data_IF_796484804376
#
_entry.id   IF_796484804376
#
_cell.length_a   1.000
_cell.length_b   1.000
_cell.length_c   1.000
_cell.angle_alpha   90.00
_cell.angle_beta   90.00
_cell.angle_gamma   90.00
#
_symmetry.space_group_name_H-M   'P 1'
#
loop_
_entity.id
_entity.type
_entity.pdbx_description
1 polymer ?
#
# COMPACT_ATOMS: atom_id res chain seq x y z
N UNK A 1 -4.16 -2.30 13.52
CA UNK A 1 -3.24 -1.94 14.62
C UNK A 1 -1.92 -1.42 13.46
N UNK A 2 -1.26 -0.49 13.42
CA UNK A 2 -0.76 -0.34 12.42
C UNK A 2 0.72 -0.09 13.24
N UNK A 3 1.27 -1.21 13.36
CA UNK A 3 2.34 -1.39 13.34
C UNK A 3 3.57 -1.53 12.21
N UNK A 4 4.87 -1.02 12.14
CA UNK A 4 5.90 -1.56 11.30
C UNK A 4 6.56 -2.86 11.97
N UNK A 5 7.19 -3.51 11.21
CA UNK A 5 7.49 -4.82 11.24
C UNK A 5 8.95 -4.60 10.21
N UNK A 6 10.10 -4.67 10.53
CA UNK A 6 11.45 -4.73 9.97
C UNK A 6 11.24 -6.35 9.79
N UNK A 7 11.80 -6.98 8.79
CA UNK A 7 12.30 -8.37 8.08
C UNK A 7 13.72 -8.61 7.79
N UNK A 8 14.36 -9.17 8.53
CA UNK A 8 15.56 -8.96 8.64
C UNK A 8 16.33 -10.66 7.81
N UNK A 9 17.07 -10.71 7.10
CA UNK A 9 17.19 -12.22 6.42
C UNK A 9 17.87 -12.32 5.20
N UNK A 10 18.34 -13.38 4.61
CA UNK A 10 19.54 -13.57 3.37
C UNK A 10 18.62 -13.47 2.00
N UNK A 11 19.08 -13.21 0.87
CA UNK A 11 18.71 -13.44 -0.24
C UNK A 11 17.80 -14.38 -0.23
N UNK A 12 16.54 -14.63 -1.00
CA UNK A 12 15.95 -15.81 -1.09
C UNK A 12 15.10 -16.43 0.47
N UNK A 13 15.31 -16.01 1.49
CA UNK A 13 14.27 -16.22 2.81
C UNK A 13 12.85 -15.82 2.67
N UNK A 14 12.37 -16.02 1.59
CA UNK A 14 10.99 -15.60 1.83
C UNK A 14 10.10 -14.22 2.47
N UNK A 15 11.24 -13.21 2.23
CA UNK A 15 10.53 -12.12 2.75
C UNK A 15 9.38 -11.26 1.97
N UNK A 16 9.70 -10.86 0.60
CA UNK A 16 8.41 -10.79 0.10
C UNK A 16 7.48 -12.16 -0.19
N UNK A 17 7.43 -13.01 0.38
CA UNK A 17 6.35 -14.01 0.11
C UNK A 17 5.76 -13.85 1.82
N UNK A 18 5.68 -13.65 2.48
CA UNK A 18 5.35 -13.30 3.74
C UNK A 18 4.81 -11.98 3.44
N UNK A 19 5.44 -11.03 3.02
CA UNK A 19 4.71 -9.66 3.17
C UNK A 19 3.20 -9.86 2.29
N UNK A 20 3.42 -10.24 1.37
CA UNK A 20 2.05 -10.97 0.09
C UNK A 20 1.30 -10.97 0.58
N UNK A 21 1.56 -12.18 2.42
CA UNK A 21 0.75 -13.20 2.58
C UNK A 21 -0.31 -12.39 3.66
N UNK A 22 0.37 -11.14 4.50
CA UNK A 22 0.26 -10.20 5.84
C UNK A 22 -1.16 -10.03 5.60
N UNK A 23 -2.00 -9.19 4.02
CA UNK A 23 -3.31 -9.11 4.27
C UNK A 23 -4.02 -10.19 4.44
N UNK A 24 -4.29 -11.08 4.33
CA UNK A 24 -5.05 -12.63 3.90
C UNK A 24 -4.98 -12.78 5.36
N UNK A 25 -4.19 -12.72 6.61
CA UNK A 25 -4.28 -12.75 8.24
C UNK A 25 -4.80 -11.47 8.70
N UNK A 26 -5.11 -10.81 8.15
CA UNK A 26 -5.25 -9.16 8.82
C UNK A 26 -6.86 -9.18 9.07
N UNK A 27 -7.54 -8.98 10.27
CA UNK A 27 -9.12 -8.86 10.20
C UNK A 27 -9.93 -8.41 8.61
N UNK A 28 -10.92 -8.75 8.75
CA UNK A 28 -11.61 -7.81 7.56
C UNK A 28 -11.55 -6.71 7.67
N UNK A 29 -12.39 -6.10 6.49
CA UNK A 29 -11.93 -4.63 6.57
C UNK A 29 -13.48 -4.70 7.15
N UNK A 30 -14.12 -3.10 8.12
CA UNK A 30 -15.28 -3.00 7.97
C UNK A 30 -15.80 -1.69 6.93
N UNK A 31 -17.01 -1.80 6.96
CA UNK A 31 -17.58 -1.07 6.22
C UNK A 31 -17.23 0.09 5.85
N UNK A 32 -16.77 1.40 7.23
CA UNK A 32 -16.13 2.51 7.13
C UNK A 32 -14.55 2.42 6.45
N UNK A 33 -13.85 1.52 6.69
CA UNK A 33 -12.80 1.37 6.20
C UNK A 33 -12.67 1.19 5.06
N UNK A 34 -13.22 0.12 4.41
CA UNK A 34 -13.99 0.09 2.75
C UNK A 34 -14.19 1.35 1.99
N UNK A 35 -14.91 1.74 2.75
CA UNK A 35 -15.53 3.25 1.90
C UNK A 35 -14.62 4.18 2.08
N UNK A 36 -13.45 4.36 3.20
CA UNK A 36 -12.62 5.74 3.19
C UNK A 36 -11.16 4.97 2.65
N UNK A 37 -11.10 3.44 2.18
CA UNK A 37 -9.85 3.03 1.23
C UNK A 37 -10.33 2.99 -0.63
N UNK A 38 -11.88 3.01 -0.68
CA UNK A 38 -12.57 3.10 -2.03
C UNK A 38 -12.13 4.80 -2.20
N UNK A 39 -12.77 5.34 -1.20
CA UNK A 39 -13.03 7.03 -1.98
C UNK A 39 -11.33 7.47 -2.51
N UNK A 40 -10.41 7.06 -1.74
CA UNK A 40 -8.84 7.34 -2.31
C UNK A 40 -8.90 6.65 -3.95
N UNK A 41 -8.63 5.03 -3.69
CA UNK A 41 -8.81 4.67 -4.78
C UNK A 41 -9.55 5.16 -6.43
N UNK A 42 -10.85 5.86 -6.00
CA UNK A 42 -11.64 6.35 -6.73
C UNK A 42 -11.00 8.24 -7.20
N UNK A 43 -10.46 9.09 -6.60
CA UNK A 43 -9.85 10.01 -6.58
C UNK A 43 -8.82 9.56 -7.42
N UNK A 44 -7.84 8.43 -7.24
CA UNK A 44 -6.86 8.06 -8.59
C UNK A 44 -7.38 7.06 -9.37
N UNK A 45 -8.52 6.88 -9.94
CA UNK A 45 -9.39 6.65 -11.05
C UNK A 45 -9.09 5.15 -10.64
N UNK A 46 -9.13 4.23 -9.82
CA UNK A 46 -8.70 2.81 -10.13
C UNK A 46 -10.05 1.98 -9.48
N UNK A 47 -10.82 2.33 -9.49
CA UNK A 47 -12.18 1.56 -8.83
C UNK A 47 -13.38 2.06 -10.73
N UNK A 48 -13.74 0.54 -10.35
CA UNK A 48 -14.77 0.89 -11.78
C UNK A 48 -16.20 0.48 -11.61
N UNK A 49 -17.47 0.03 -12.42
CA UNK A 49 -18.40 -0.16 -12.40
C UNK A 49 -18.35 -2.21 -11.57
N UNK A 50 -17.73 -2.46 -11.92
CA UNK A 50 -17.32 -4.00 -11.71
C UNK A 50 -16.58 -4.27 -10.36
N UNK A 51 -15.77 -3.20 -10.10
CA UNK A 51 -15.48 -3.30 -8.81
C UNK A 51 -15.62 -2.16 -8.36
N UNK A 52 -16.82 -1.49 -7.25
CA UNK A 52 -16.95 -0.15 -7.41
C UNK A 52 -16.27 -0.05 -5.79
N UNK A 53 -16.10 -0.75 -5.01
CA UNK A 53 -15.34 -1.01 -3.38
C UNK A 53 -14.72 -2.13 -3.42
N UNK A 54 -13.70 -0.76 -2.76
CA UNK A 54 -12.42 -2.14 -1.62
C UNK A 54 -13.12 -3.27 -0.93
N UNK A 55 -13.12 -4.64 -1.06
CA UNK A 55 -13.36 -5.54 0.02
C UNK A 55 -12.38 -6.56 0.67
N UNK A 56 -11.11 -5.74 0.07
CA UNK A 56 -9.84 -6.47 0.63
C UNK A 56 -8.62 -5.69 1.39
N UNK A 57 -7.86 -5.88 2.22
CA UNK A 57 -7.15 -4.99 2.69
C UNK A 57 -5.96 -4.77 1.49
N UNK A 58 -5.66 -3.69 1.18
CA UNK A 58 -4.70 -3.24 -0.10
C UNK A 58 -3.52 -3.66 0.61
N UNK A 59 -2.80 -4.00 -1.03
CA UNK A 59 -1.50 -4.38 -0.83
C UNK A 59 -0.14 -3.69 -1.42
N UNK A 60 0.60 -2.76 -1.44
CA UNK A 60 1.53 -2.29 -2.11
C UNK A 60 2.72 -2.20 -1.86
N UNK A 61 3.41 -2.28 -3.06
CA UNK A 61 5.15 -3.07 -3.28
C UNK A 61 5.51 -1.86 -3.92
N UNK A 62 5.72 -0.76 -4.15
CA UNK A 62 6.86 0.51 -4.90
C UNK A 62 8.48 -0.30 -4.72
N UNK A 63 8.48 -0.26 -5.74
CA UNK A 63 10.22 -0.20 -6.37
C UNK A 63 10.60 0.91 -5.70
N UNK A 64 11.94 0.76 -4.99
CA UNK A 64 12.83 2.11 -4.19
C UNK A 64 12.91 3.12 -5.26
N UNK A 65 12.94 2.54 -6.61
CA UNK A 65 13.54 3.89 -7.78
C UNK A 65 12.26 4.93 -8.09
N UNK A 66 11.25 4.72 -6.98
CA UNK A 66 10.25 5.65 -6.99
C UNK A 66 10.58 7.19 -6.59
N UNK A 67 9.64 8.19 -7.35
CA UNK A 67 10.27 9.43 -6.37
C UNK A 67 9.27 10.04 -5.25
N UNK A 68 10.04 10.82 -4.35
CA UNK A 68 9.11 11.12 -3.18
C UNK A 68 7.34 11.43 -3.85
N UNK A 69 7.34 12.53 -4.23
CA UNK A 69 5.59 12.39 -5.11
C UNK A 69 5.36 11.24 -5.53
N UNK A 70 5.91 10.05 -5.91
CA UNK A 70 4.55 9.45 -6.10
C UNK A 70 4.66 8.33 -4.93
N UNK A 71 5.53 8.65 -3.68
CA UNK A 71 5.51 7.57 -2.65
C UNK A 71 4.54 8.54 -2.43
N UNK A 72 3.91 9.70 -1.76
CA UNK A 72 3.57 10.69 -1.09
C UNK A 72 2.21 10.83 -1.49
N UNK A 73 2.46 11.10 -2.82
CA UNK A 73 1.62 12.22 -3.78
C UNK A 73 1.60 12.84 -4.19
N UNK A 74 1.14 13.90 -5.25
CA UNK A 74 1.42 14.90 -5.47
C UNK A 74 0.77 15.96 -7.06
N UNK A 75 1.31 16.76 -7.87
CA UNK A 75 1.47 17.11 -8.34
C UNK A 75 -0.06 18.41 -8.35
N UNK A 76 0.40 18.74 -9.94
CA UNK A 76 -0.82 20.37 -9.95
C UNK A 76 -2.22 20.05 -9.35
N UNK A 77 -2.89 19.47 -10.22
CA UNK A 77 -3.96 18.36 -9.22
C UNK A 77 -3.22 17.33 -8.10
N UNK A 78 -3.43 17.31 -6.81
CA UNK A 78 -3.04 16.08 -5.92
C UNK A 78 -3.52 14.80 -6.38
N UNK A 79 -2.81 13.81 -6.52
CA UNK A 79 -2.80 13.01 -6.86
C UNK A 79 -2.38 11.63 -5.75
N UNK A 80 -3.40 10.64 -5.12
CA UNK A 80 -2.93 9.89 -4.22
C UNK A 80 -1.42 9.13 -4.79
N UNK A 81 -0.65 9.35 -3.32
CA UNK A 81 0.95 8.23 -3.45
C UNK A 81 0.26 6.94 -2.96
N UNK A 82 1.55 5.98 -3.17
CA UNK A 82 1.25 4.82 -2.71
C UNK A 82 1.45 4.58 -1.52
N UNK A 83 1.66 5.44 -0.23
CA UNK A 83 1.00 5.34 1.10
C UNK A 83 -0.26 5.33 1.40
N UNK A 84 -0.70 6.47 0.97
CA UNK A 84 -2.15 6.40 0.59
C UNK A 84 -3.20 5.35 -0.11
N UNK A 85 -2.57 5.02 -1.10
CA UNK A 85 -3.10 4.04 -2.09
C UNK A 85 -3.06 2.59 -0.99
N UNK A 86 -2.36 2.48 0.23
CA UNK A 86 -1.88 1.28 1.05
C UNK A 86 -3.02 1.67 2.14
N UNK A 87 -3.85 2.59 2.29
CA UNK A 87 -4.67 3.20 3.63
C UNK A 87 -5.36 1.84 3.87
N UNK A 88 -5.47 1.42 5.17
CA UNK A 88 -6.12 0.61 5.86
C UNK A 88 -5.84 -0.63 5.55
N UNK A 89 -4.59 -0.95 4.70
CA UNK A 89 -4.11 -2.22 4.61
C UNK A 89 -1.92 -2.56 4.50
N UNK A 90 -1.74 -2.79 3.65
CA UNK A 90 -0.03 -3.30 4.18
C UNK A 90 0.48 -1.94 2.95
N UNK A 91 1.74 -1.89 3.26
CA UNK A 91 2.75 -1.44 2.65
C UNK A 91 4.22 -1.90 2.81
N UNK A 92 4.38 -2.66 1.54
CA UNK A 92 5.93 -3.24 1.95
C UNK A 92 6.60 -2.49 0.82
N UNK A 93 8.05 -2.10 1.59
CA UNK A 93 9.24 -1.86 1.48
C UNK A 93 10.47 -2.84 1.10
N UNK A 94 11.06 -3.53 0.08
CA UNK A 94 11.36 -4.11 -0.04
C UNK A 94 12.70 -3.25 -0.23
N UNK A 95 13.96 -4.05 0.07
CA UNK A 95 15.25 -2.94 -0.18
C UNK A 95 15.52 -1.55 0.75
N UNK A 96 14.63 -1.85 1.61
CA UNK A 96 14.29 -0.37 2.43
C UNK A 96 15.41 0.69 2.47
N UNK A 97 16.89 0.15 2.92
CA UNK A 97 17.81 1.12 2.59
C UNK A 97 18.26 1.96 1.32
N UNK A 98 17.79 1.08 0.51
CA UNK A 98 17.48 2.02 -0.92
C UNK A 98 17.12 2.93 -1.28
N UNK A 99 16.31 3.16 -0.22
CA UNK A 99 15.09 4.72 -0.33
C UNK A 99 15.45 5.65 -0.44
N UNK A 100 15.32 6.61 -1.12
CA UNK A 100 15.92 7.92 -0.79
C UNK A 100 15.52 8.35 0.46
N UNK A 101 16.29 9.35 1.21
CA UNK A 101 16.57 10.06 2.84
C UNK A 101 15.66 11.02 2.63
N UNK A 102 15.41 12.00 1.29
CA UNK A 102 15.81 13.34 1.27
C UNK A 102 14.09 14.02 1.87
#
# INVERSE_FOLDING_TARGET
GGHNILLIGSPGAGKSMLARRLPSILPDMTRKEALEATEIWSVAGLTDSSHPMLLHRPFRAPHHTLSASAMTGGGQTPKPGEISLAHHGVLFLDELPEFHRD
#
